data_IF_724294792445
#
_entry.id   IF_724294792445
#
_cell.length_a   1.000
_cell.length_b   1.000
_cell.length_c   1.000
_cell.angle_alpha   90.00
_cell.angle_beta   90.00
_cell.angle_gamma   90.00
#
_symmetry.space_group_name_H-M   'P 1'
#
loop_
_entity.id
_entity.type
_entity.pdbx_description
1 polymer ?
#
# COMPACT_ATOMS: atom_id res chain seq x y z
N UNK A 1 23.90 -5.25 9.44
CA UNK A 1 22.88 -5.40 10.28
C UNK A 1 23.18 -6.95 10.82
N UNK A 2 22.64 -7.00 11.97
CA UNK A 2 23.26 -8.79 12.52
C UNK A 2 21.77 -9.42 12.00
N UNK A 3 22.17 -11.08 11.97
CA UNK A 3 20.79 -11.09 11.72
C UNK A 3 19.87 -11.58 12.74
N UNK A 4 20.20 -11.69 13.86
CA UNK A 4 19.15 -12.07 15.18
C UNK A 4 17.73 -10.84 15.63
N UNK A 5 18.36 -9.69 14.74
CA UNK A 5 17.68 -8.61 14.28
C UNK A 5 16.37 -8.48 13.16
N UNK A 6 16.76 -9.41 12.35
CA UNK A 6 16.10 -9.35 11.12
C UNK A 6 14.97 -10.61 11.30
N UNK A 7 13.80 -10.40 11.56
CA UNK A 7 12.43 -11.25 11.65
C UNK A 7 11.98 -11.08 9.48
N UNK A 8 11.82 -12.60 9.09
CA UNK A 8 11.32 -12.29 7.71
C UNK A 8 10.33 -13.26 7.62
N UNK A 9 9.51 -12.58 7.20
CA UNK A 9 7.50 -13.50 6.47
C UNK A 9 7.96 -13.17 5.29
N UNK A 10 7.83 -14.72 4.69
CA UNK A 10 8.28 -15.18 3.17
C UNK A 10 6.55 -15.23 2.43
N UNK A 11 5.73 -15.02 2.94
CA UNK A 11 4.70 -15.63 2.58
C UNK A 11 3.39 -14.33 2.09
N UNK A 12 3.04 -13.31 2.66
CA UNK A 12 2.56 -12.54 2.19
C UNK A 12 2.48 -12.03 0.62
N UNK A 13 1.17 -11.91 0.23
CA UNK A 13 1.14 -11.91 -1.27
C UNK A 13 0.32 -10.71 -1.49
N UNK A 14 -0.40 -9.73 -0.91
CA UNK A 14 -0.92 -8.82 -0.37
C UNK A 14 -0.59 -8.38 0.59
N UNK A 15 -0.94 -6.54 0.52
CA UNK A 15 -0.66 -5.34 1.85
C UNK A 15 -1.22 -5.90 3.19
N UNK A 16 -2.57 -6.60 2.95
CA UNK A 16 -3.28 -6.74 4.25
C UNK A 16 -2.81 -8.06 5.06
N UNK A 17 -1.78 -8.71 3.99
CA UNK A 17 -1.29 -10.26 4.57
C UNK A 17 0.59 -9.66 5.14
N UNK A 18 0.38 -8.60 4.19
CA UNK A 18 2.22 -8.36 4.97
C UNK A 18 2.20 -7.40 6.35
N UNK A 19 1.09 -6.83 6.42
CA UNK A 19 0.25 -6.46 8.28
C UNK A 19 0.49 -7.53 8.64
N UNK A 20 -0.83 -8.54 8.79
CA UNK A 20 -0.99 -9.85 9.58
C UNK A 20 0.03 -10.54 9.80
N UNK A 21 0.72 -10.75 9.08
CA UNK A 21 1.79 -11.94 8.99
C UNK A 21 3.17 -11.62 9.50
N UNK A 22 3.53 -10.14 9.23
CA UNK A 22 4.61 -9.46 10.51
C UNK A 22 4.05 -9.24 11.80
N UNK A 23 2.93 -8.88 12.14
CA UNK A 23 2.17 -8.53 12.97
C UNK A 23 2.37 -10.41 13.93
N UNK A 24 2.02 -11.44 12.98
CA UNK A 24 2.13 -12.83 13.97
C UNK A 24 3.90 -12.75 13.61
N UNK A 25 4.10 -12.76 13.28
CA UNK A 25 6.41 -13.27 13.12
C UNK A 25 6.67 -11.93 14.41
N UNK A 26 6.09 -11.13 14.59
CA UNK A 26 6.56 -10.36 15.93
C UNK A 26 6.08 -11.28 16.93
N UNK A 27 4.89 -11.47 17.29
CA UNK A 27 4.08 -12.09 18.52
C UNK A 27 4.88 -13.18 18.71
N UNK A 28 5.21 -14.13 17.65
CA UNK A 28 5.96 -14.79 17.84
C UNK A 28 7.56 -15.19 18.71
N UNK A 29 7.55 -14.07 17.88
CA UNK A 29 9.57 -13.84 18.38
C UNK A 29 8.75 -13.05 19.81
N UNK A 30 7.86 -13.07 20.48
CA UNK A 30 7.58 -12.18 21.66
C UNK A 30 7.90 -10.85 22.04
N UNK A 31 8.20 -9.50 20.78
CA UNK A 31 8.46 -8.71 20.76
C UNK A 31 7.06 -7.59 21.40
N UNK A 32 7.08 -7.15 21.87
CA UNK A 32 6.56 -6.15 22.17
C UNK A 32 5.67 -4.50 21.32
N UNK A 33 5.20 -4.39 20.44
CA UNK A 33 5.10 -3.38 19.35
C UNK A 33 4.24 -2.34 20.05
N UNK A 34 5.17 -0.85 20.21
CA UNK A 34 3.71 0.09 20.09
C UNK A 34 3.49 1.27 19.28
N UNK A 35 5.05 0.95 18.04
CA UNK A 35 4.83 1.32 17.01
C UNK A 35 5.48 0.88 15.82
N UNK A 36 4.98 1.38 14.76
CA UNK A 36 5.92 0.53 13.27
C UNK A 36 5.91 1.40 12.53
N UNK A 37 7.27 1.12 11.95
CA UNK A 37 7.57 2.32 10.30
C UNK A 37 7.49 1.11 9.30
N UNK A 38 6.57 1.61 8.65
CA UNK A 38 6.28 0.63 6.91
C UNK A 38 6.78 1.71 6.40
N UNK A 39 7.69 0.72 5.77
CA UNK A 39 8.86 0.85 4.38
C UNK A 39 8.14 0.55 3.14
N UNK A 40 7.76 1.85 2.17
CA UNK A 40 6.62 0.76 0.87
C UNK A 40 6.92 2.01 -0.03
N UNK A 41 6.87 0.88 -1.42
CA UNK A 41 6.94 1.90 -2.29
C UNK A 41 6.04 3.61 -2.23
N UNK A 42 6.67 4.85 -3.00
CA UNK A 42 6.00 5.90 -2.50
C UNK A 42 4.68 6.12 -2.89
N UNK A 43 4.20 5.38 -4.21
CA UNK A 43 2.34 5.37 -4.47
C UNK A 43 1.49 4.85 -3.71
N UNK A 44 2.37 3.46 -2.74
CA UNK A 44 1.39 2.64 -1.56
C UNK A 44 1.71 3.09 -0.39
N UNK A 45 2.17 4.45 0.09
CA UNK A 45 2.39 4.40 1.20
C UNK A 45 1.36 4.77 2.20
N UNK A 46 -0.15 5.68 1.72
CA UNK A 46 -1.12 5.97 1.73
C UNK A 46 -1.93 4.28 2.09
N UNK A 47 -1.76 3.81 1.58
CA UNK A 47 -2.88 2.34 1.36
C UNK A 47 -2.06 1.51 2.67
N UNK A 48 -0.85 0.90 2.49
CA UNK A 48 -0.12 0.81 3.33
C UNK A 48 -0.60 1.43 4.65
N UNK A 49 -0.58 2.36 5.07
CA UNK A 49 -0.93 2.87 6.12
C UNK A 49 -2.14 2.70 6.26
N UNK A 50 -3.19 3.13 5.61
CA UNK A 50 -4.86 2.81 5.85
C UNK A 50 -5.61 1.45 6.27
N UNK A 51 -4.55 0.42 5.46
CA UNK A 51 -4.93 -0.74 5.67
C UNK A 51 -3.94 -1.38 7.25
N UNK A 52 -2.67 -0.58 7.39
CA UNK A 52 -2.31 -0.85 8.89
C UNK A 52 -2.92 -0.26 9.63
N UNK A 53 -3.15 0.55 10.01
CA UNK A 53 -4.19 1.36 10.82
C UNK A 53 -5.88 0.32 11.40
N UNK A 54 -6.13 0.17 10.24
CA UNK A 54 -7.30 -0.84 10.45
C UNK A 54 -7.10 -2.35 10.66
N UNK A 55 -6.12 -3.49 10.34
CA UNK A 55 -5.27 -4.45 11.01
C UNK A 55 -5.11 -4.16 12.20
N UNK A 56 -4.31 -3.52 12.29
CA UNK A 56 -3.57 -3.25 13.79
C UNK A 56 -3.43 -2.19 14.79
N UNK A 57 -4.50 -1.82 14.63
CA UNK A 57 -5.09 -0.53 16.07
C UNK A 57 -4.28 0.05 16.72
N UNK A 58 -4.02 -0.82 17.67
CA UNK A 58 -3.40 -0.99 18.52
C UNK A 58 -1.80 0.15 18.87
N UNK A 59 -1.37 -0.20 17.57
CA UNK A 59 -0.11 0.44 17.14
C UNK A 59 -0.04 1.82 16.78
N UNK A 60 0.82 2.67 16.99
CA UNK A 60 1.08 4.19 16.15
C UNK A 60 1.68 3.51 14.51
N UNK A 61 1.27 3.83 14.07
CA UNK A 61 1.61 4.20 12.42
C UNK A 61 2.51 4.63 11.96
N UNK A 62 3.56 4.81 11.46
CA UNK A 62 3.96 5.65 10.61
C UNK A 62 4.27 4.78 9.17
N UNK A 63 4.46 5.69 8.26
CA UNK A 63 5.03 5.34 6.49
C UNK A 63 6.12 6.15 6.18
N UNK A 64 7.18 5.51 5.60
CA UNK A 64 8.07 6.30 4.42
C UNK A 64 8.43 5.38 3.56
N UNK A 65 9.14 6.16 2.32
CA UNK A 65 10.18 5.59 1.17
C UNK A 65 10.86 6.08 0.76
N UNK A 66 11.55 5.64 0.12
CA UNK A 66 12.66 6.63 -0.91
C UNK A 66 12.06 7.42 -1.81
N UNK A 67 13.27 8.92 -1.06
CA UNK A 67 12.29 10.38 -2.20
C UNK A 67 13.05 10.36 -2.96
N UNK A 68 12.29 9.08 -4.68
CA UNK A 68 12.64 9.18 -6.22
C UNK A 68 11.40 9.94 -6.35
N UNK A 69 12.29 10.35 -7.58
CA UNK A 69 11.36 11.51 -8.61
C UNK A 69 10.41 10.28 -9.74
N UNK A 70 9.55 10.61 -10.05
CA UNK A 70 8.87 9.99 -10.71
C UNK A 70 9.18 9.13 -12.01
N UNK A 71 10.29 9.83 -13.03
CA UNK A 71 11.26 9.55 -13.93
C UNK A 71 11.88 8.48 -13.38
N UNK A 72 12.65 8.98 -12.86
CA UNK A 72 13.89 7.83 -11.82
C UNK A 72 13.45 6.89 -11.41
N UNK A 73 11.81 6.62 -11.00
CA UNK A 73 11.03 5.38 -10.57
C UNK A 73 10.69 4.80 -11.83
N UNK A 74 10.31 5.08 -13.13
CA UNK A 74 10.49 4.92 -14.35
C UNK A 74 11.33 4.10 -14.60
N UNK A 75 11.98 4.66 -14.82
CA UNK A 75 13.38 4.21 -15.48
C UNK A 75 13.91 2.77 -14.74
N UNK A 76 13.71 2.65 -13.12
CA UNK A 76 14.01 1.58 -12.52
C UNK A 76 13.32 0.16 -12.92
N UNK A 77 12.16 0.57 -13.36
CA UNK A 77 11.18 -0.59 -14.09
C UNK A 77 11.17 -0.98 -15.31
N UNK A 78 11.77 0.52 -16.25
CA UNK A 78 11.86 0.29 -17.39
C UNK A 78 10.44 -0.06 -18.32
N UNK A 79 8.75 0.15 -17.25
CA UNK A 79 7.70 0.18 -18.09
C UNK A 79 7.43 1.21 -17.20
N UNK A 80 7.07 2.44 -18.57
CA UNK A 80 6.34 3.52 -17.94
C UNK A 80 4.82 2.95 -17.81
N UNK A 81 3.98 2.75 -18.73
CA UNK A 81 2.69 1.83 -18.60
C UNK A 81 2.79 1.37 -17.49
N UNK A 82 3.25 0.63 -16.90
CA UNK A 82 3.14 -0.42 -15.48
C UNK A 82 3.10 0.45 -14.59
N UNK A 83 4.03 1.65 -14.29
CA UNK A 83 3.94 2.32 -13.31
C UNK A 83 2.65 3.36 -13.29
N UNK A 84 2.39 3.85 -13.74
CA UNK A 84 0.90 4.62 -14.64
C UNK A 84 -0.33 3.54 -13.97
N UNK A 85 -0.35 2.11 -14.20
CA UNK A 85 -1.14 1.19 -14.07
C UNK A 85 -0.66 1.10 -12.60
N UNK A 86 -0.05 0.67 -11.91
CA UNK A 86 0.37 0.82 -10.81
C UNK A 86 -0.28 2.02 -9.53
N UNK A 87 0.48 3.49 -10.23
CA UNK A 87 0.00 4.72 -9.63
C UNK A 87 -2.02 4.78 -9.61
N UNK A 88 -2.68 4.04 -10.68
CA UNK A 88 -3.84 4.06 -10.51
C UNK A 88 -4.47 3.01 -9.90
N UNK A 89 -3.87 1.69 -9.72
CA UNK A 89 -4.62 0.75 -8.90
C UNK A 89 -4.43 1.38 -7.33
N UNK A 90 -3.60 1.97 -6.44
CA UNK A 90 -3.59 2.29 -5.34
C UNK A 90 -4.53 2.99 -5.04
N UNK A 91 -5.03 4.36 -6.13
CA UNK A 91 -6.00 5.12 -5.38
C UNK A 91 -7.55 4.47 -5.39
N UNK A 92 -7.89 3.49 -6.47
CA UNK A 92 -8.88 2.82 -6.40
C UNK A 92 -9.53 2.13 -5.09
N UNK A 93 -8.27 1.22 -4.50
CA UNK A 93 -8.23 0.71 -3.41
C UNK A 93 -8.52 1.25 -2.48
N UNK A 94 -8.03 2.76 -1.64
CA UNK A 94 -7.92 3.98 -1.02
C UNK A 94 -9.49 3.88 -0.79
N UNK A 95 -10.29 3.81 -2.19
CA UNK A 95 -11.40 4.51 -1.99
C UNK A 95 -12.54 3.23 -2.19
N UNK A 96 -12.35 2.21 -2.49
CA UNK A 96 -13.12 0.78 -2.25
C UNK A 96 -13.38 0.08 -1.18
N UNK A 97 -11.91 -0.18 -0.57
CA UNK A 97 -11.52 -1.83 0.82
C UNK A 97 -11.97 -0.80 1.60
N UNK A 98 -12.43 0.25 2.27
CA UNK A 98 -12.99 0.89 3.04
C UNK A 98 -14.45 0.00 3.35
N UNK A 99 -15.03 0.08 2.08
CA UNK A 99 -16.23 -0.30 2.00
C UNK A 99 -16.40 -2.25 2.42
N UNK A 100 -15.61 -2.49 2.10
CA UNK A 100 -15.16 -3.96 2.86
C UNK A 100 -14.53 -4.49 3.64
N UNK A 101 -14.01 -3.31 4.69
CA UNK A 101 -13.21 -3.31 5.76
C UNK A 101 -11.76 -3.56 5.88
N UNK A 102 -10.93 -3.34 4.52
CA UNK A 102 -9.50 -3.56 3.93
C UNK A 102 -9.03 -2.27 4.62
N UNK A 103 -9.36 -1.05 5.08
CA UNK A 103 -8.85 -0.08 5.16
C UNK A 103 -9.49 1.09 5.77
N UNK A 104 -9.13 2.03 6.71
CA UNK A 104 -10.10 2.78 6.69
C UNK A 104 -10.45 3.99 6.32
N UNK A 105 -11.61 4.19 5.91
CA UNK A 105 -11.72 5.77 5.62
C UNK A 105 -10.93 6.69 4.83
N UNK A 106 -10.89 7.50 3.73
CA UNK A 106 -9.89 8.72 4.12
C UNK A 106 -10.98 9.43 2.85
N UNK A 107 -10.84 10.94 3.29
CA UNK A 107 -11.24 12.22 2.20
C UNK A 107 -10.24 12.20 1.50
N UNK A 108 -10.52 12.07 -0.11
CA UNK A 108 -9.30 11.99 -0.86
C UNK A 108 -9.64 13.50 -1.88
N UNK A 109 -9.26 13.79 -1.87
CA UNK A 109 -9.30 15.84 -2.74
C UNK A 109 -9.49 15.01 -4.51
N UNK A 110 -10.86 16.06 -4.52
CA UNK A 110 -11.46 15.63 -5.75
C UNK A 110 -10.74 16.11 -7.27
N UNK A 111 -9.63 16.73 -7.25
CA UNK A 111 -8.59 16.46 -8.19
C UNK A 111 -8.06 15.38 -8.25
N UNK A 112 -7.66 14.29 -7.18
CA UNK A 112 -6.85 13.46 -7.27
C UNK A 112 -7.92 12.26 -8.12
N UNK A 113 -9.48 12.24 -7.20
CA UNK A 113 -10.24 11.55 -7.88
C UNK A 113 -10.47 11.45 -9.37
N UNK A 114 -10.52 12.77 -10.11
CA UNK A 114 -10.87 13.33 -11.19
C UNK A 114 -9.67 12.87 -11.93
N UNK A 115 -8.11 12.83 -11.31
CA UNK A 115 -7.26 12.58 -12.52
C UNK A 115 -6.81 11.17 -12.69
N UNK A 116 -7.56 10.24 -11.48
CA UNK A 116 -7.92 9.00 -11.46
C UNK A 116 -8.84 8.39 -12.45
N UNK A 117 -10.04 8.50 -12.80
CA UNK A 117 -10.98 8.70 -13.78
C UNK A 117 -10.48 8.76 -15.28
N UNK A 118 -9.79 9.90 -15.69
CA UNK A 118 -8.64 10.08 -16.77
C UNK A 118 -7.85 9.37 -17.10
N UNK A 119 -6.87 8.74 -16.06
CA UNK A 119 -6.57 8.12 -16.49
C UNK A 119 -6.92 6.21 -16.83
N UNK A 120 -8.01 6.09 -16.18
CA UNK A 120 -8.55 4.83 -16.26
C UNK A 120 -9.24 5.13 -17.89
N UNK A 121 -10.08 6.56 -18.24
CA UNK A 121 -10.18 6.32 -19.46
C UNK A 121 -9.48 6.27 -20.73
N UNK A 122 -8.24 6.67 -20.39
CA UNK A 122 -6.97 6.52 -21.03
C UNK A 122 -6.53 5.05 -21.17
N UNK A 123 -7.07 4.12 -20.69
CA UNK A 123 -6.54 2.96 -20.58
C UNK A 123 -5.87 2.23 -19.60
N UNK A 124 -5.61 3.19 -18.59
CA UNK A 124 -4.72 2.56 -17.08
C UNK A 124 -5.27 1.61 -16.54
N UNK A 125 -5.84 0.31 -16.94
CA UNK A 125 -6.30 -0.43 -15.71
C UNK A 125 -5.91 -1.74 -15.58
N UNK A 126 -4.53 -1.92 -16.34
CA UNK A 126 -4.18 -3.89 -15.55
C UNK A 126 -4.32 -3.66 -14.12
N UNK A 127 -4.46 -3.27 -13.14
CA UNK A 127 -4.28 -2.95 -12.02
C UNK A 127 -5.29 -2.75 -10.84
N UNK A 128 -6.23 -2.20 -12.00
CA UNK A 128 -7.78 -2.12 -11.19
C UNK A 128 -8.48 -3.66 -10.64
N UNK A 129 -8.92 -3.38 -9.28
CA UNK A 129 -9.82 -4.28 -8.81
C UNK A 129 -11.17 -4.73 -9.43
N UNK A 130 -11.36 -5.99 -10.31
CA UNK A 130 -12.86 -6.33 -11.24
C UNK A 130 -13.56 -5.91 -10.67
N UNK A 131 -14.24 -5.30 -9.38
CA UNK A 131 -15.52 -5.87 -8.77
C UNK A 131 -16.29 -4.45 -8.54
N UNK A 132 -15.22 -3.10 -9.11
CA UNK A 132 -15.60 -2.16 -8.86
C UNK A 132 -16.40 -1.47 -10.76
N UNK A 133 -16.57 -2.30 -11.46
CA UNK A 133 -17.07 -2.00 -13.22
C UNK A 133 -18.19 -3.13 -13.17
N UNK A 134 -19.58 -2.37 -12.15
CA UNK A 134 -21.21 -3.00 -12.56
C UNK A 134 -21.84 -1.75 -12.23
#
# INVERSE_FOLDING_TARGET
MPDAVILVEPNATNTGQNIELSQKVLQDARVAVGSVLLISMRYRELRAFVTCAKQWAEVSVLCSSAPLAYREYVATIGDEKLVVDDLVGDPQRIMEYPATGYAVPQDIPGDVVSAYHRLVAAGFTSRLVVDAVN
#
